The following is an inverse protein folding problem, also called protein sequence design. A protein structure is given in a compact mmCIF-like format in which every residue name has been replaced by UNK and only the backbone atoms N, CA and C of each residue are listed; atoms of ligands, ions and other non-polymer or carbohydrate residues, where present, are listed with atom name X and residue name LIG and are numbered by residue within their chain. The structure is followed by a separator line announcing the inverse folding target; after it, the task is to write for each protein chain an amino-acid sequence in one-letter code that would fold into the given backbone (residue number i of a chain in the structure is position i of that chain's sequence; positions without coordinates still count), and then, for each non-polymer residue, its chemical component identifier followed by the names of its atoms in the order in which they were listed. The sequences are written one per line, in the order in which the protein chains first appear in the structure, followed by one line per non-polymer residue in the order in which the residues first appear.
data_IF_724118752400
#
_entry.id   IF_724118752400
#
_cell.length_a   1.000
_cell.length_b   1.000
_cell.length_c   1.000
_cell.angle_alpha   90.00
_cell.angle_beta   90.00
_cell.angle_gamma   90.00
#
_symmetry.space_group_name_H-M   'P 1'
#
loop_
_entity.id
_entity.type
_entity.pdbx_description
1 polymer ?
#
# COMPACT_ATOMS: atom_id res chain seq x y z
N UNK A 1 -4.92 14.50 -14.65
CA UNK A 1 -5.83 13.42 -14.76
C UNK A 1 -6.88 13.29 -14.51
N UNK A 2 -7.67 12.93 -15.67
CA UNK A 2 -9.04 12.92 -15.67
C UNK A 2 -9.75 12.10 -14.08
N UNK A 3 -10.17 12.96 -13.14
CA UNK A 3 -10.61 12.35 -12.05
C UNK A 3 -12.38 11.59 -12.02
N UNK A 4 -13.05 11.60 -13.20
CA UNK A 4 -13.99 10.97 -13.17
C UNK A 4 -14.18 9.29 -12.91
N UNK A 5 -13.05 8.97 -13.74
CA UNK A 5 -13.26 7.57 -13.96
C UNK A 5 -12.90 7.12 -12.25
N UNK A 6 -12.18 7.57 -11.73
CA UNK A 6 -11.31 7.14 -9.94
C UNK A 6 -12.12 7.70 -9.18
N UNK A 7 -13.14 8.54 -8.90
CA UNK A 7 -14.21 8.83 -8.22
C UNK A 7 -15.21 7.79 -8.46
N UNK A 8 -15.85 7.93 -9.79
CA UNK A 8 -16.74 6.74 -8.86
C UNK A 8 -16.74 5.17 -8.92
N UNK A 9 -15.35 4.94 -8.87
CA UNK A 9 -14.71 3.21 -8.85
C UNK A 9 -14.60 3.69 -6.91
N UNK A 10 -13.89 4.66 -6.50
CA UNK A 10 -14.15 4.93 -5.07
C UNK A 10 -15.07 5.15 -4.53
N UNK A 11 -16.04 5.89 -5.07
CA UNK A 11 -17.01 5.94 -4.06
C UNK A 11 -18.24 4.57 -3.82
N UNK A 12 -17.86 3.91 -5.24
CA UNK A 12 -18.75 2.42 -4.97
C UNK A 12 -18.04 1.14 -3.94
N UNK A 13 -16.74 1.80 -3.72
CA UNK A 13 -15.63 0.82 -3.30
C UNK A 13 -15.74 1.51 -1.88
N UNK A 14 -15.82 2.50 -1.41
CA UNK A 14 -15.68 2.48 -0.09
C UNK A 14 -17.06 2.72 0.76
N UNK A 15 -18.22 2.94 -0.05
CA UNK A 15 -19.84 2.56 0.33
C UNK A 15 -19.86 1.61 0.84
N UNK A 16 -19.17 0.14 0.99
CA UNK A 16 -19.14 -0.62 1.66
C UNK A 16 -17.55 -1.15 2.20
N UNK A 17 -17.03 -0.88 1.90
CA UNK A 17 -15.61 -1.35 2.83
C UNK A 17 -15.41 -0.66 4.38
N UNK A 18 -14.81 -1.50 5.16
CA UNK A 18 -14.21 -1.20 5.92
C UNK A 18 -12.72 -0.86 6.02
N UNK A 19 -12.62 0.41 6.48
CA UNK A 19 -11.33 1.19 6.00
C UNK A 19 -10.45 1.06 7.67
N UNK A 20 -9.42 0.32 7.17
CA UNK A 20 -8.53 0.35 8.42
C UNK A 20 -7.45 0.92 8.07
N UNK A 21 -6.94 1.99 8.44
CA UNK A 21 -5.40 3.74 8.51
C UNK A 21 -4.62 2.41 9.04
N UNK A 22 -3.51 1.95 8.84
CA UNK A 22 -2.48 1.43 9.02
C UNK A 22 -1.07 2.46 9.13
N UNK A 23 -0.56 2.62 9.99
CA UNK A 23 0.42 3.58 10.54
C UNK A 23 1.88 2.42 11.26
N UNK A 24 3.18 3.51 11.05
CA UNK A 24 4.09 2.91 11.59
C UNK A 24 5.60 2.34 10.19
N UNK A 25 6.71 1.97 10.90
CA UNK A 25 8.22 1.79 10.14
C UNK A 25 7.50 0.94 8.78
N UNK A 26 8.24 0.67 7.77
CA UNK A 26 8.40 -0.26 6.66
C UNK A 26 9.02 -1.76 7.23
N UNK A 27 8.33 -2.76 7.66
CA UNK A 27 8.40 -4.24 8.46
C UNK A 27 9.99 -4.68 6.61
N UNK A 28 9.41 -4.70 5.44
CA UNK A 28 10.21 -5.12 4.89
C UNK A 28 11.13 -4.44 4.69
N UNK A 29 11.46 -2.77 5.09
CA UNK A 29 12.99 -2.26 4.73
C UNK A 29 13.43 -2.54 5.79
N UNK A 30 13.31 -2.96 7.01
CA UNK A 30 13.61 -2.88 8.34
C UNK A 30 14.93 -4.67 8.21
N UNK A 31 13.33 -5.65 8.04
CA UNK A 31 13.68 -6.87 7.93
C UNK A 31 15.12 -6.48 6.45
N UNK A 32 15.00 -5.80 5.33
CA UNK A 32 16.22 -6.01 4.59
C UNK A 32 17.47 -5.20 4.57
N UNK A 33 17.41 -4.23 5.39
CA UNK A 33 18.43 -3.54 6.37
C UNK A 33 19.16 -4.95 7.08
N UNK A 34 18.54 -6.04 8.37
CA UNK A 34 18.89 -6.53 8.69
C UNK A 34 19.40 -7.50 7.84
N UNK A 35 19.51 -7.57 6.83
CA UNK A 35 20.12 -8.83 5.44
C UNK A 35 18.79 -10.18 5.22
N UNK A 36 17.78 -10.07 6.07
CA UNK A 36 16.71 -10.59 5.73
C UNK A 36 15.92 -10.57 4.21
N UNK A 37 15.93 -11.79 3.46
CA UNK A 37 15.36 -11.42 2.14
C UNK A 37 15.48 -10.81 1.09
N UNK A 38 16.50 -10.42 1.32
CA UNK A 38 17.87 -9.24 0.02
C UNK A 38 17.84 -10.14 -0.78
N UNK A 39 18.18 -10.30 -2.22
CA UNK A 39 18.64 -10.65 -3.30
C UNK A 39 19.72 -9.49 -3.78
N UNK A 40 20.64 -9.73 -3.85
CA UNK A 40 21.55 -8.76 -4.67
C UNK A 40 21.45 -8.59 -6.01
N UNK A 41 21.16 -7.44 -6.80
CA UNK A 41 20.68 -7.64 -8.49
C UNK A 41 22.38 -7.46 -8.87
N UNK A 42 22.68 -8.19 -9.75
CA UNK A 42 23.73 -8.33 -10.29
C UNK A 42 24.02 -7.41 -11.61
#
# INVERSE_FOLDING_TARGET
MPKTLATATVDRLLHHAHVCQTSGDSIRLTQALAGKGVTELN
#
